data_IF_490089472680
#
_entry.id   IF_490089472680
#
_cell.length_a   1.000
_cell.length_b   1.000
_cell.length_c   1.000
_cell.angle_alpha   90.00
_cell.angle_beta   90.00
_cell.angle_gamma   90.00
#
_symmetry.space_group_name_H-M   'P 1'
#
loop_
_entity.id
_entity.type
_entity.pdbx_description
1 polymer ?
#
# COMPACT_ATOMS: atom_id res chain seq x y z
N UNK A 1 21.44 -25.79 30.09
CA UNK A 1 22.14 -24.24 30.10
C UNK A 1 20.90 -23.91 30.26
N UNK A 2 21.56 -22.88 31.14
CA UNK A 2 20.53 -21.64 31.76
C UNK A 2 19.56 -20.87 30.69
N UNK A 3 18.19 -20.64 30.59
CA UNK A 3 17.24 -20.27 29.60
C UNK A 3 18.05 -18.59 29.61
N UNK A 4 18.41 -17.87 30.00
CA UNK A 4 19.69 -16.61 29.96
C UNK A 4 20.79 -16.45 29.23
N UNK A 5 21.34 -17.78 29.41
CA UNK A 5 22.56 -18.11 28.27
C UNK A 5 22.13 -18.19 26.87
N UNK A 6 21.13 -18.77 26.67
CA UNK A 6 20.51 -18.65 25.40
C UNK A 6 19.65 -17.68 24.30
N UNK A 7 19.09 -17.08 25.30
CA UNK A 7 18.21 -15.14 25.17
C UNK A 7 19.58 -14.40 24.98
N UNK A 8 21.08 -14.73 25.32
CA UNK A 8 21.89 -13.76 25.47
C UNK A 8 22.26 -13.94 24.35
N UNK A 9 22.38 -15.20 23.85
CA UNK A 9 23.57 -15.56 22.40
C UNK A 9 22.51 -15.22 21.37
N UNK A 10 21.09 -15.80 21.45
CA UNK A 10 20.15 -15.09 20.32
C UNK A 10 20.04 -13.56 20.39
N UNK A 11 20.17 -12.96 21.20
CA UNK A 11 20.80 -11.28 21.05
C UNK A 11 21.70 -10.72 20.47
N UNK A 12 22.89 -11.51 20.80
CA UNK A 12 24.23 -10.91 19.99
C UNK A 12 24.33 -11.61 18.81
N UNK A 13 23.52 -12.87 18.54
CA UNK A 13 23.68 -13.19 17.35
C UNK A 13 22.39 -12.62 16.15
N UNK A 14 21.46 -12.16 16.48
CA UNK A 14 20.51 -10.71 16.05
C UNK A 14 21.35 -9.26 16.20
N UNK A 15 22.10 -9.03 16.41
CA UNK A 15 22.46 -7.82 16.61
C UNK A 15 23.59 -7.51 15.67
N UNK A 16 24.55 -9.25 15.35
CA UNK A 16 25.62 -9.32 14.68
C UNK A 16 25.16 -9.43 13.49
N UNK A 17 24.30 -9.90 13.38
CA UNK A 17 23.28 -10.08 11.32
C UNK A 17 22.92 -8.38 11.39
N UNK A 18 21.70 -7.43 12.03
CA UNK A 18 21.89 -6.08 12.28
C UNK A 18 23.12 -5.21 11.53
N UNK A 19 24.24 -5.65 12.12
CA UNK A 19 25.27 -5.01 11.99
C UNK A 19 26.07 -4.86 10.88
N UNK A 20 26.13 -6.85 10.64
CA UNK A 20 26.56 -7.04 8.89
C UNK A 20 25.34 -6.53 7.56
N UNK A 21 24.08 -6.08 8.12
CA UNK A 21 22.98 -5.57 7.39
C UNK A 21 23.76 -4.64 7.27
N UNK A 22 23.36 -4.00 7.93
CA UNK A 22 23.72 -1.87 7.86
C UNK A 22 25.38 -1.85 7.11
N UNK A 23 26.46 -2.80 7.30
CA UNK A 23 27.39 -2.44 6.92
C UNK A 23 27.39 -2.77 4.99
N UNK A 24 26.35 -3.88 4.70
CA UNK A 24 26.01 -4.40 3.37
C UNK A 24 25.36 -2.80 2.97
N UNK A 25 24.42 -2.46 3.92
CA UNK A 25 23.40 -1.47 3.26
C UNK A 25 24.76 0.04 2.72
N UNK A 26 25.02 0.15 3.86
CA UNK A 26 26.08 1.15 3.25
C UNK A 26 27.24 0.93 2.54
N UNK A 27 27.80 0.12 2.07
CA UNK A 27 28.27 -0.03 1.11
C UNK A 27 27.94 -0.31 -0.48
N UNK A 28 26.03 -0.87 -0.24
CA UNK A 28 25.67 -1.01 -1.35
C UNK A 28 24.88 0.66 -1.92
N UNK A 29 24.75 1.34 -0.52
CA UNK A 29 24.00 2.46 -0.80
C UNK A 29 24.84 3.63 -1.54
N UNK A 30 26.44 3.25 -1.11
CA UNK A 30 27.57 4.19 -1.78
C UNK A 30 27.53 4.12 -3.22
N UNK A 31 27.36 2.75 -3.31
CA UNK A 31 27.17 2.31 -4.62
C UNK A 31 26.56 2.74 -5.76
N UNK A 32 25.06 2.66 -5.39
CA UNK A 32 23.97 3.52 -5.82
C UNK A 32 23.68 4.70 -6.00
N UNK A 33 24.49 5.34 -5.24
CA UNK A 33 24.53 7.06 -5.20
C UNK A 33 26.07 7.36 -6.51
N UNK A 34 26.76 6.50 -6.85
CA UNK A 34 27.26 6.34 -7.86
C UNK A 34 27.00 5.85 -9.21
N UNK A 35 26.10 4.93 -9.12
CA UNK A 35 25.71 4.07 -10.70
C UNK A 35 23.92 4.65 -11.14
N UNK A 36 23.28 5.28 -9.77
CA UNK A 36 21.72 5.60 -10.33
C UNK A 36 21.58 4.76 -10.30
N UNK A 37 21.66 3.17 -9.79
CA UNK A 37 20.72 1.95 -9.72
C UNK A 37 20.33 1.71 -8.26
N UNK A 38 18.95 1.87 -8.50
CA UNK A 38 17.93 1.84 -7.35
C UNK A 38 17.23 -0.04 -7.15
N UNK A 39 17.94 -0.74 -8.22
CA UNK A 39 17.82 -1.70 -8.28
C UNK A 39 17.79 -2.93 -7.16
N UNK A 40 18.87 -2.04 -6.69
CA UNK A 40 19.86 -3.15 -5.42
C UNK A 40 18.86 -2.70 -4.15
N UNK A 41 17.73 -1.41 -3.67
CA UNK A 41 17.31 -1.48 -2.72
C UNK A 41 16.09 -2.30 -2.15
N UNK A 42 15.07 -2.65 -4.01
CA UNK A 42 14.29 -3.31 -4.19
C UNK A 42 14.90 -4.71 -3.49
N UNK A 43 15.57 -5.54 -4.10
CA UNK A 43 16.37 -6.76 -4.13
C UNK A 43 16.62 -7.08 -2.45
N UNK A 44 17.46 -6.24 -2.22
CA UNK A 44 17.75 -6.01 -0.59
C UNK A 44 16.28 -5.89 0.22
N UNK A 45 15.46 -5.55 -0.10
CA UNK A 45 14.57 -5.35 0.81
C UNK A 45 13.63 -6.82 0.59
N UNK A 46 13.60 -7.06 -0.22
CA UNK A 46 12.62 -8.10 -0.71
C UNK A 46 13.60 -9.88 -0.29
N UNK A 47 14.69 -9.51 -0.18
CA UNK A 47 15.88 -10.61 0.29
C UNK A 47 15.79 -10.57 2.40
N UNK A 48 15.50 -9.19 2.64
CA UNK A 48 15.37 -9.00 4.06
C UNK A 48 13.87 -9.25 4.64
N UNK A 49 12.95 -8.94 4.15
CA UNK A 49 11.70 -9.38 4.22
C UNK A 49 10.62 -9.91 3.27
N UNK A 50 11.12 -11.08 3.18
CA UNK A 50 10.54 -12.03 1.86
C UNK A 50 9.24 -12.25 1.94
N UNK A 51 8.80 -12.28 2.88
CA UNK A 51 7.05 -12.63 3.05
C UNK A 51 6.54 -11.48 2.91
N UNK A 52 6.37 -10.38 3.92
CA UNK A 52 6.64 -9.28 4.08
C UNK A 52 5.91 -8.38 2.14
N UNK A 53 7.34 -8.75 1.52
CA UNK A 53 7.23 -7.84 0.47
C UNK A 53 6.41 -8.90 -0.75
N UNK A 54 6.52 -10.53 -0.53
CA UNK A 54 5.72 -11.25 -1.27
C UNK A 54 4.21 -10.97 -1.27
N UNK A 55 3.62 -10.56 0.19
CA UNK A 55 2.21 -10.19 0.29
C UNK A 55 1.74 -9.43 -0.04
N UNK A 56 2.51 -8.28 -0.40
CA UNK A 56 2.55 -6.81 -0.69
C UNK A 56 2.14 -7.07 -2.08
N UNK A 57 3.24 -7.73 -2.70
CA UNK A 57 2.79 -7.82 -4.23
C UNK A 57 1.96 -8.41 -4.71
N UNK A 58 1.37 -9.44 -3.92
CA UNK A 58 -0.05 -10.48 -3.99
C UNK A 58 -1.25 -9.12 -3.84
N UNK A 59 -1.47 -8.58 -2.90
CA UNK A 59 -2.47 -7.76 -2.47
C UNK A 59 -2.05 -6.70 -3.42
N UNK A 60 -0.90 -5.88 -4.02
CA UNK A 60 -1.33 -5.71 -5.25
C UNK A 60 -1.69 -5.48 -6.19
N UNK A 61 -1.52 -7.19 -6.98
CA UNK A 61 -2.20 -7.56 -7.77
C UNK A 61 -3.84 -8.33 -7.54
N UNK A 62 -4.16 -8.37 -6.81
CA UNK A 62 -4.93 -8.35 -6.37
C UNK A 62 -6.27 -7.46 -6.24
N UNK A 63 -5.75 -6.36 -5.69
CA UNK A 63 -6.40 -5.33 -5.71
C UNK A 63 -6.46 -4.45 -7.53
N UNK A 64 -5.39 -5.16 -8.55
CA UNK A 64 -5.65 -4.82 -9.63
C UNK A 64 -6.55 -5.27 -10.45
N UNK A 65 -6.86 -6.58 -10.37
CA UNK A 65 -7.80 -7.39 -10.92
C UNK A 65 -9.19 -6.59 -10.69
N UNK A 66 -9.24 -6.57 -9.01
CA UNK A 66 -10.87 -6.17 -8.41
C UNK A 66 -11.13 -5.03 -9.29
N UNK A 67 -10.08 -3.71 -9.13
CA UNK A 67 -10.38 -2.84 -10.12
C UNK A 67 -10.68 -2.52 -11.41
N UNK A 68 -10.03 -3.62 -11.80
CA UNK A 68 -10.47 -3.74 -13.73
C UNK A 68 -12.47 -4.40 -14.01
N UNK A 69 -12.22 -5.37 -12.92
CA UNK A 69 -13.65 -6.27 -12.89
C UNK A 69 -14.70 -4.87 -12.21
N UNK A 70 -13.87 -4.15 -11.63
CA UNK A 70 -15.38 -2.76 -11.28
C UNK A 70 -15.24 -2.02 -12.36
N UNK A 71 -14.31 -1.74 -12.74
CA UNK A 71 -14.30 -0.81 -14.29
C UNK A 71 -14.81 -1.16 -15.48
N UNK A 72 -15.21 -2.24 -15.56
CA UNK A 72 -15.75 -2.98 -16.33
C UNK A 72 -17.29 -2.96 -16.24
N UNK A 73 -17.46 -2.79 -15.12
CA UNK A 73 -19.01 -2.88 -14.84
C UNK A 73 -19.64 -1.69 -14.35
N UNK A 74 -18.32 -0.76 -14.13
CA UNK A 74 -18.74 1.04 -13.71
C UNK A 74 -18.80 1.85 -14.64
N UNK A 75 -17.37 1.42 -15.53
CA UNK A 75 -17.13 2.41 -16.50
C UNK A 75 -16.47 3.70 -15.83
N UNK A 76 -15.82 4.16 -16.72
CA UNK A 76 -14.58 5.32 -15.71
C UNK A 76 -16.10 6.12 -15.59
N UNK A 77 -16.96 6.71 -15.53
CA UNK A 77 -17.91 7.34 -15.68
C UNK A 77 -18.31 7.99 -13.84
N UNK A 78 -18.10 6.90 -13.16
CA UNK A 78 -18.84 6.54 -11.77
C UNK A 78 -17.45 7.49 -10.84
N UNK A 79 -16.13 7.62 -11.37
CA UNK A 79 -14.84 8.28 -11.10
C UNK A 79 -15.09 9.89 -10.93
N UNK A 80 -15.33 9.87 -12.27
CA UNK A 80 -15.18 11.19 -12.80
C UNK A 80 -16.54 11.99 -12.85
N UNK A 81 -17.26 11.71 -12.37
CA UNK A 81 -18.81 11.98 -11.98
C UNK A 81 -19.66 12.35 -13.02
N UNK A 82 -19.15 12.11 -14.39
CA UNK A 82 -19.92 11.75 -15.67
C UNK A 82 -19.35 13.25 -16.60
N UNK A 83 -18.37 14.13 -15.82
CA UNK A 83 -17.42 14.81 -16.64
C UNK A 83 -16.21 14.25 -17.73
N UNK A 84 -15.62 14.80 -18.31
CA UNK A 84 -14.50 14.52 -19.17
C UNK A 84 -13.51 14.76 -18.67
N UNK A 85 -13.11 15.20 -17.60
CA UNK A 85 -12.06 15.43 -16.44
C UNK A 85 -10.65 16.73 -17.39
N UNK A 86 -11.77 17.64 -18.26
CA UNK A 86 -10.76 18.47 -19.48
C UNK A 86 -10.35 20.28 -18.29
N UNK A 87 -11.47 20.38 -17.22
CA UNK A 87 -11.18 21.46 -16.71
C UNK A 87 -10.58 21.07 -15.06
N UNK A 88 -10.02 22.01 -14.55
CA UNK A 88 -9.62 21.99 -12.98
C UNK A 88 -10.46 22.10 -11.95
N UNK A 89 -11.77 22.31 -12.54
CA UNK A 89 -13.00 22.16 -11.37
C UNK A 89 -13.26 20.66 -11.92
N UNK A 90 -13.76 20.04 -12.98
CA UNK A 90 -14.29 18.76 -13.03
C UNK A 90 -13.35 17.75 -12.55
N UNK A 91 -11.88 18.08 -12.64
CA UNK A 91 -10.84 17.09 -12.02
C UNK A 91 -10.64 17.66 -10.22
N UNK A 92 -11.12 18.41 -9.89
CA UNK A 92 -11.35 19.16 -8.10
C UNK A 92 -12.62 17.89 -7.68
N UNK A 93 -14.04 17.84 -8.74
CA UNK A 93 -14.93 17.88 -8.27
C UNK A 93 -14.82 15.88 -8.29
N UNK A 94 -14.30 15.18 -8.86
CA UNK A 94 -13.97 14.19 -9.46
C UNK A 94 -12.79 13.15 -7.97
N UNK A 95 -11.99 14.44 -7.24
CA UNK A 95 -11.30 14.25 -6.41
C UNK A 95 -11.61 14.71 -5.14
N UNK A 96 -12.99 15.36 -5.35
CA UNK A 96 -13.67 15.36 -4.00
C UNK A 96 -14.35 14.60 -3.79
N UNK A 97 -15.07 13.90 -4.99
CA UNK A 97 -15.73 12.53 -4.92
C UNK A 97 -15.23 11.19 -4.33
N UNK A 98 -13.93 10.87 -4.84
CA UNK A 98 -13.20 10.20 -4.35
C UNK A 98 -12.73 10.38 -2.55
N UNK A 99 -12.37 11.63 -2.45
CA UNK A 99 -12.34 12.08 -1.05
C UNK A 99 -13.76 11.42 -0.12
N UNK A 100 -14.59 11.92 -0.53
CA UNK A 100 -16.00 11.29 0.52
C UNK A 100 -15.84 9.60 0.95
N UNK A 101 -15.33 9.01 -0.95
CA UNK A 101 -15.30 7.62 -0.97
C UNK A 101 -14.27 6.77 0.16
N UNK A 102 -13.38 7.53 0.53
CA UNK A 102 -11.99 6.88 1.43
C UNK A 102 -12.44 7.29 2.79
N UNK A 103 -12.75 8.58 2.98
CA UNK A 103 -13.67 9.27 4.35
C UNK A 103 -14.74 7.46 4.89
N UNK A 104 -15.58 7.47 3.69
CA UNK A 104 -16.30 6.76 4.53
C UNK A 104 -15.64 5.77 5.06
N UNK A 105 -14.70 4.97 4.43
CA UNK A 105 -14.26 3.44 4.25
C UNK A 105 -13.02 4.10 5.83
N UNK A 106 -12.82 5.16 5.92
CA UNK A 106 -11.80 5.46 7.48
C UNK A 106 -12.54 5.77 8.30
N UNK A 107 -13.73 6.47 8.21
CA UNK A 107 -15.05 6.23 9.96
C UNK A 107 -15.48 4.82 9.87
N UNK A 108 -15.56 3.83 9.25
CA UNK A 108 -15.77 2.59 9.10
C UNK A 108 -14.28 1.89 9.53
N UNK A 109 -13.56 2.08 9.52
CA UNK A 109 -11.77 1.56 10.34
C UNK A 109 -11.79 1.97 11.44
N UNK A 110 -11.86 3.71 11.53
CA UNK A 110 -11.99 4.16 12.89
C UNK A 110 -12.95 3.98 14.15
N UNK A 111 -14.25 3.57 13.75
CA UNK A 111 -15.47 2.92 14.69
C UNK A 111 -15.00 1.06 14.70
N UNK A 112 -14.37 0.41 13.90
CA UNK A 112 -14.17 -1.13 14.31
C UNK A 112 -13.02 -1.07 14.97
N UNK A 113 -12.22 -0.51 14.68
CA UNK A 113 -10.54 -0.39 15.86
C UNK A 113 -10.90 0.61 16.81
N UNK A 114 -11.63 1.64 16.78
CA UNK A 114 -11.40 2.49 18.02
C UNK A 114 -12.33 2.19 19.00
N UNK A 115 -13.78 1.81 18.82
CA UNK A 115 -14.58 1.51 19.59
C UNK A 115 -14.53 -0.11 20.08
N UNK A 116 -14.01 -0.80 19.62
CA UNK A 116 -13.60 -2.26 19.56
C UNK A 116 -15.20 -2.57 19.34
N UNK A 117 -15.17 -2.54 18.25
CA UNK A 117 -16.66 -3.42 17.56
C UNK A 117 -16.35 -4.62 16.55
N UNK A 118 -16.93 -5.30 16.21
CA UNK A 118 -16.87 -6.49 15.10
C UNK A 118 -17.79 -5.87 13.93
N UNK A 119 -17.41 -6.35 13.07
CA UNK A 119 -18.07 -5.98 11.70
C UNK A 119 -19.48 -6.99 12.09
N UNK A 120 -20.83 -5.95 12.16
CA UNK A 120 -21.93 -6.92 11.90
C UNK A 120 -22.62 -7.09 10.35
N UNK A 121 -21.87 -6.25 9.50
CA UNK A 121 -22.49 -6.60 7.93
C UNK A 121 -21.16 -7.76 7.82
N UNK A 122 -22.30 -8.75 7.40
CA UNK A 122 -21.30 -10.41 6.68
C UNK A 122 -20.88 -9.86 4.98
N UNK A 123 -19.72 -10.30 5.09
CA UNK A 123 -19.12 -10.77 4.00
C UNK A 123 -18.15 -9.00 3.49
N UNK A 124 -18.56 -8.42 4.24
CA UNK A 124 -17.40 -7.27 4.49
C UNK A 124 -16.39 -7.24 5.84
N UNK A 125 -15.19 -7.64 5.24
CA UNK A 125 -14.51 -8.24 6.60
C UNK A 125 -13.77 -6.41 6.78
N UNK A 126 -12.74 -6.12 7.79
CA UNK A 126 -12.49 -5.10 8.12
C UNK A 126 -11.21 -4.50 6.97
N UNK A 127 -10.87 -5.71 6.25
CA UNK A 127 -9.49 -5.49 5.78
C UNK A 127 -10.01 -5.11 4.27
N UNK A 128 -11.79 -5.24 3.55
CA UNK A 128 -11.75 -4.67 2.62
C UNK A 128 -11.66 -2.91 3.07
N UNK A 129 -12.01 -2.43 4.12
CA UNK A 129 -12.02 -0.77 3.84
C UNK A 129 -10.59 -0.01 3.65
N UNK A 130 -9.29 -1.14 4.05
CA UNK A 130 -8.18 -0.49 4.10
C UNK A 130 -7.70 -0.92 2.22
N UNK A 131 -8.25 -1.90 1.63
CA UNK A 131 -7.58 -1.96 0.37
C UNK A 131 -8.76 -0.61 -0.51
N UNK A 132 -9.84 -0.86 -0.20
CA UNK A 132 -10.72 -0.17 -0.71
C UNK A 132 -10.00 1.61 -0.85
N UNK A 133 -9.27 2.05 0.13
CA UNK A 133 -8.57 3.33 0.95
C UNK A 133 -7.78 3.37 -0.25
N UNK A 134 -6.81 2.15 -0.15
CA UNK A 134 -5.81 2.16 -0.87
C UNK A 134 -5.93 2.42 -2.76
N UNK A 135 -6.71 1.69 -3.11
CA UNK A 135 -7.17 1.85 -4.64
C UNK A 135 -7.90 3.28 -4.99
N UNK A 136 -8.78 3.76 -4.12
CA UNK A 136 -9.16 5.66 -4.41
C UNK A 136 -8.12 5.68 -4.03
N UNK A 137 -7.26 5.69 -3.44
CA UNK A 137 -5.77 6.79 -3.68
C UNK A 137 -4.84 6.76 -4.92
N UNK A 138 -4.90 5.18 -5.28
CA UNK A 138 -4.67 4.80 -6.70
C UNK A 138 -4.88 5.91 -7.72
N UNK A 139 -6.66 5.78 -7.58
CA UNK A 139 -7.64 6.06 -8.88
C UNK A 139 -7.23 8.05 -8.78
N UNK A 140 -7.58 8.34 -7.51
CA UNK A 140 -7.07 9.81 -7.19
C UNK A 140 -5.54 10.49 -8.15
N UNK A 141 -4.55 9.54 -7.70
CA UNK A 141 -3.31 9.92 -9.22
C UNK A 141 -3.70 9.44 -10.23
N UNK A 142 -4.41 9.14 -10.98
CA UNK A 142 -4.57 8.55 -11.75
C UNK A 142 -5.12 9.78 -12.86
N UNK A 143 -6.72 10.41 -11.93
CA UNK A 143 -7.17 11.57 -12.25
C UNK A 143 -6.18 12.61 -12.47
N UNK A 144 -5.70 12.73 -11.19
CA UNK A 144 -4.87 14.08 -11.16
C UNK A 144 -3.85 13.93 -12.38
N UNK A 145 -3.08 13.02 -12.91
CA UNK A 145 -2.13 12.95 -13.60
C UNK A 145 -2.99 13.21 -15.48
N UNK A 146 -3.83 13.19 -15.48
CA UNK A 146 -4.80 13.27 -16.75
C UNK A 146 -4.90 12.28 -17.52
N UNK A 147 -5.26 10.71 -16.75
CA UNK A 147 -5.36 9.73 -17.50
C UNK A 147 -6.18 8.68 -17.24
N UNK A 148 -7.31 8.97 -16.54
CA UNK A 148 -8.13 8.19 -16.11
C UNK A 148 -9.28 8.65 -17.47
N UNK A 149 -9.51 7.17 -17.98
CA UNK A 149 -10.52 7.17 -18.99
C UNK A 149 -10.13 7.47 -20.81
N UNK A 150 -8.46 7.18 -20.22
CA UNK A 150 -7.91 6.84 -21.45
C UNK A 150 -6.94 5.50 -21.76
#
# INVERSE_FOLDING_TARGET
MPEAIKEASKKVEYTEQIDRAKKMVKKKEINSYLTGDHGDIVTLMEQEWPEMTKEFKKLQREQYELFLHKQHDYGPGNISVGTQLQTKEEVKLSLTGLWFRMNDKLQRVKTLLMNNRESAVKDEPLEDAFLDVSNYGIMATIVKNGKWGK
#
